data_IF_878366376400
#
_entry.id   IF_878366376400
#
_cell.length_a   1.000
_cell.length_b   1.000
_cell.length_c   1.000
_cell.angle_alpha   90.00
_cell.angle_beta   90.00
_cell.angle_gamma   90.00
#
_symmetry.space_group_name_H-M   'P 1'
#
loop_
_entity.id
_entity.type
_entity.pdbx_description
1 polymer ?
#
# COMPACT_ATOMS: atom_id res chain seq x y z
N UNK A 1 -0.46 -13.29 7.02
CA UNK A 1 -1.34 -13.52 5.79
C UNK A 1 -0.28 -12.77 4.84
N UNK A 2 -0.54 -13.76 3.73
CA UNK A 2 0.55 -13.49 2.76
C UNK A 2 -0.18 -13.00 1.43
N UNK A 3 0.72 -11.57 1.29
CA UNK A 3 -0.04 -10.67 0.08
C UNK A 3 0.76 -11.39 -1.22
N UNK A 4 0.42 -12.06 -2.20
CA UNK A 4 1.01 -12.68 -3.00
C UNK A 4 0.92 -12.00 -4.26
N UNK A 5 1.41 -10.72 -4.90
CA UNK A 5 1.85 -10.79 -6.30
C UNK A 5 2.39 -11.84 -7.16
N UNK A 6 1.66 -12.66 -7.29
CA UNK A 6 2.30 -13.90 -8.39
C UNK A 6 2.27 -13.77 -9.31
N UNK A 7 3.80 -13.77 -9.82
CA UNK A 7 4.42 -13.67 -11.21
C UNK A 7 4.53 -15.48 -11.26
N UNK A 8 4.04 -16.38 -10.63
CA UNK A 8 4.21 -17.72 -10.78
C UNK A 8 3.44 -18.63 -10.02
N UNK A 9 2.13 -18.63 -9.40
CA UNK A 9 1.75 -19.61 -8.51
C UNK A 9 0.10 -19.62 -9.41
N UNK A 10 0.31 -20.95 -9.91
CA UNK A 10 -0.82 -21.73 -10.40
C UNK A 10 -1.75 -21.91 -8.94
N UNK A 11 -2.46 -21.10 -8.94
CA UNK A 11 -3.22 -20.93 -7.88
C UNK A 11 -4.82 -21.76 -8.36
N UNK A 12 -4.78 -23.12 -8.27
CA UNK A 12 -6.33 -24.22 -8.69
C UNK A 12 -7.54 -23.61 -8.74
N UNK A 13 -7.96 -21.88 -8.36
CA UNK A 13 -8.85 -21.89 -7.93
C UNK A 13 -9.37 -20.38 -9.14
N UNK A 14 -8.08 -19.81 -9.88
CA UNK A 14 -8.18 -19.45 -10.90
C UNK A 14 -7.81 -19.99 -11.94
N UNK A 15 -8.41 -20.12 -12.52
CA UNK A 15 -8.45 -20.67 -14.20
C UNK A 15 -7.83 -19.19 -14.82
N UNK A 16 -6.63 -19.18 -15.80
CA UNK A 16 -5.73 -18.03 -15.59
C UNK A 16 -4.88 -18.22 -17.31
N UNK A 17 -4.45 -17.71 -17.68
CA UNK A 17 -3.62 -17.57 -19.16
C UNK A 17 -2.60 -16.69 -19.21
N UNK A 18 -1.39 -16.80 -18.89
CA UNK A 18 -0.47 -15.86 -18.88
C UNK A 18 -0.18 -15.35 -20.40
N UNK A 19 -0.03 -14.14 -20.77
CA UNK A 19 -0.04 -13.93 -21.77
C UNK A 19 0.46 -12.00 -21.96
N UNK A 20 1.54 -11.51 -23.02
CA UNK A 20 2.04 -10.51 -23.14
C UNK A 20 0.97 -9.45 -22.31
N UNK A 21 1.91 -8.29 -21.74
CA UNK A 21 0.80 -7.12 -21.77
C UNK A 21 1.34 -6.15 -22.87
N UNK A 22 -0.29 -6.33 -23.29
CA UNK A 22 -0.61 -5.61 -24.90
C UNK A 22 -1.25 -4.01 -24.24
N UNK A 23 -1.85 -3.90 -23.29
CA UNK A 23 -2.65 -2.60 -23.11
C UNK A 23 -1.53 -1.53 -22.23
N UNK A 24 -1.92 -0.47 -22.73
CA UNK A 24 -1.40 0.41 -22.44
C UNK A 24 -1.82 1.15 -20.98
N UNK A 25 -3.51 1.18 -21.52
CA UNK A 25 -4.35 1.76 -19.96
C UNK A 25 -5.04 0.63 -20.02
N UNK A 26 -5.91 0.21 -18.86
CA UNK A 26 -6.82 -0.48 -18.50
C UNK A 26 -7.71 0.12 -17.26
N UNK A 27 -8.84 -0.01 -16.90
CA UNK A 27 -10.18 0.45 -15.94
C UNK A 27 -10.46 -1.12 -15.30
N UNK A 28 -9.83 -0.92 -13.65
CA UNK A 28 -10.15 -1.79 -13.09
C UNK A 28 -10.87 -1.67 -11.89
N UNK A 29 -12.17 -2.67 -11.52
CA UNK A 29 -12.82 -2.23 -10.43
C UNK A 29 -13.22 -3.43 -9.59
N UNK A 30 -13.13 -2.94 -8.00
CA UNK A 30 -13.49 -4.08 -6.90
C UNK A 30 -14.66 -3.24 -6.41
N UNK A 31 -14.89 -4.21 -5.63
CA UNK A 31 -16.38 -4.11 -5.16
C UNK A 31 -16.90 -2.27 -4.73
N UNK A 32 -16.26 -1.61 -3.80
CA UNK A 32 -16.22 -0.15 -3.69
C UNK A 32 -15.21 0.74 -4.29
N UNK A 33 -14.46 0.57 -5.23
CA UNK A 33 -13.75 1.57 -6.36
C UNK A 33 -13.50 0.75 -7.48
N UNK A 34 -13.04 1.72 -8.04
CA UNK A 34 -12.10 1.77 -9.77
C UNK A 34 -10.96 2.08 -9.18
N UNK A 35 -9.78 2.08 -10.71
CA UNK A 35 -9.01 2.70 -10.97
C UNK A 35 -8.03 2.61 -12.14
N UNK A 36 -7.68 3.38 -13.07
CA UNK A 36 -7.12 3.30 -14.12
C UNK A 36 -5.39 3.16 -14.03
N UNK A 37 -5.51 1.85 -14.41
CA UNK A 37 -3.86 1.43 -14.66
C UNK A 37 -3.43 2.06 -15.79
N UNK A 38 -2.18 2.12 -15.73
CA UNK A 38 -1.37 2.78 -16.95
C UNK A 38 0.32 2.16 -16.93
N UNK A 39 0.51 1.79 -18.45
CA UNK A 39 1.93 1.39 -18.33
C UNK A 39 2.60 2.04 -19.64
N UNK A 40 3.37 3.05 -19.37
CA UNK A 40 4.51 3.62 -20.31
C UNK A 40 5.28 2.97 -20.00
N UNK A 41 6.48 3.56 -21.51
CA UNK A 41 7.70 3.09 -21.65
C UNK A 41 7.96 1.97 -22.12
N UNK A 42 8.98 0.78 -22.10
CA UNK A 42 9.24 -0.48 -22.57
C UNK A 42 8.24 -1.38 -21.39
N UNK A 43 7.31 -1.24 -20.65
CA UNK A 43 6.66 -2.29 -19.75
C UNK A 43 5.53 -3.23 -20.69
N UNK A 44 5.63 -2.61 -21.86
CA UNK A 44 4.29 -3.67 -22.85
C UNK A 44 5.55 -4.42 -23.20
N UNK A 45 6.56 -4.27 -23.46
CA UNK A 45 7.72 -5.10 -24.38
C UNK A 45 7.73 -6.50 -23.70
N UNK A 46 8.46 -6.17 -21.92
CA UNK A 46 8.31 -7.13 -21.34
C UNK A 46 7.75 -7.80 -20.30
N UNK A 47 6.73 -7.03 -19.61
CA UNK A 47 5.87 -7.60 -19.10
C UNK A 47 4.85 -8.74 -19.36
N UNK A 48 4.17 -9.54 -18.59
CA UNK A 48 3.25 -10.36 -18.54
C UNK A 48 1.76 -9.82 -17.96
N UNK A 49 1.13 -10.43 -18.45
CA UNK A 49 -0.41 -10.28 -17.12
C UNK A 49 -1.15 -11.25 -17.27
N UNK A 50 -1.86 -11.65 -16.51
CA UNK A 50 -2.89 -12.97 -16.52
C UNK A 50 -4.57 -12.67 -16.94
N UNK A 51 -5.00 -13.47 -17.87
CA UNK A 51 -6.07 -13.22 -18.40
C UNK A 51 -7.38 -14.87 -17.87
N UNK A 52 -8.29 -14.01 -17.11
CA UNK A 52 -9.08 -14.81 -16.70
C UNK A 52 -9.94 -15.53 -17.34
N UNK A 53 -10.69 -16.86 -17.19
CA UNK A 53 -11.53 -17.08 -18.26
C UNK A 53 -12.94 -15.97 -18.27
N UNK A 54 -13.42 -15.81 -17.42
CA UNK A 54 -14.34 -14.83 -17.19
C UNK A 54 -13.75 -13.32 -18.34
N UNK A 55 -12.83 -12.89 -18.29
CA UNK A 55 -11.94 -11.79 -18.98
C UNK A 55 -12.26 -10.83 -17.40
N UNK A 56 -12.31 -10.94 -16.67
CA UNK A 56 -12.28 -10.16 -15.59
C UNK A 56 -11.15 -9.56 -15.16
N UNK A 57 -11.05 -8.14 -15.13
CA UNK A 57 -9.71 -7.48 -14.38
C UNK A 57 -9.71 -7.45 -12.92
N UNK A 58 -10.41 -8.17 -12.40
CA UNK A 58 -10.42 -8.34 -10.68
C UNK A 58 -11.00 -9.24 -10.06
N UNK A 59 -10.76 -10.13 -9.36
CA UNK A 59 -11.47 -11.27 -9.00
C UNK A 59 -11.31 -11.53 -7.23
N UNK A 60 -12.43 -12.09 -6.65
CA UNK A 60 -12.21 -12.11 -5.15
C UNK A 60 -12.26 -14.17 -5.08
N UNK A 61 -11.80 -14.60 -4.73
CA UNK A 61 -11.78 -16.01 -4.27
C UNK A 61 -11.99 -16.50 -2.55
N UNK A 62 -12.69 -17.21 -2.36
CA UNK A 62 -12.67 -17.58 -0.88
C UNK A 62 -11.53 -18.85 -0.71
N UNK A 63 -10.82 -18.73 0.83
CA UNK A 63 -9.82 -19.78 0.46
C UNK A 63 -9.65 -19.63 2.29
N UNK A 64 -10.05 -20.45 3.08
CA UNK A 64 -10.48 -21.14 4.40
C UNK A 64 -10.77 -19.93 5.03
N UNK A 65 -10.23 -19.53 5.86
CA UNK A 65 -11.06 -18.50 7.06
C UNK A 65 -10.89 -16.77 5.91
N UNK A 66 -10.41 -17.02 4.87
CA UNK A 66 -9.89 -15.85 4.46
C UNK A 66 -10.60 -15.70 2.86
N UNK A 67 -9.83 -14.81 1.96
CA UNK A 67 -10.41 -14.36 0.38
C UNK A 67 -8.63 -13.93 -0.05
N UNK A 68 -8.44 -14.27 -1.70
CA UNK A 68 -7.58 -14.34 -2.53
C UNK A 68 -8.34 -13.41 -2.98
N UNK A 69 -7.47 -11.44 -3.17
CA UNK A 69 -7.89 -10.48 -4.29
C UNK A 69 -6.71 -10.73 -5.12
N UNK A 70 -7.23 -10.91 -6.37
CA UNK A 70 -6.59 -11.07 -7.50
C UNK A 70 -6.35 -10.12 -8.74
N UNK A 71 -5.29 -9.84 -9.08
CA UNK A 71 -5.92 -8.69 -10.47
C UNK A 71 -4.68 -9.56 -11.38
N UNK A 72 -5.67 -9.86 -12.32
CA UNK A 72 -4.44 -10.14 -13.77
C UNK A 72 -3.95 -9.53 -14.31
N UNK A 73 -3.71 -8.12 -13.87
CA UNK A 73 -2.80 -6.88 -14.68
C UNK A 73 -1.91 -6.86 -13.19
N UNK A 74 -0.57 -6.30 -13.80
CA UNK A 74 0.36 -6.09 -12.91
C UNK A 74 0.26 -4.50 -12.11
N UNK A 75 -0.38 -4.46 -10.69
CA UNK A 75 -0.35 -3.53 -10.46
C UNK A 75 0.80 -3.11 -9.60
N UNK A 76 1.45 -3.63 -9.91
CA UNK A 76 2.93 -2.78 -8.70
C UNK A 76 3.89 -2.26 -10.07
N UNK A 77 3.51 -2.51 -11.34
CA UNK A 77 4.10 -2.12 -12.39
C UNK A 77 3.45 -0.66 -13.02
N UNK A 78 2.43 -0.28 -12.60
CA UNK A 78 1.94 0.73 -12.87
C UNK A 78 2.02 2.23 -12.87
N UNK A 79 2.30 3.20 -13.35
CA UNK A 79 3.04 4.56 -13.60
C UNK A 79 2.01 5.44 -12.11
N UNK A 80 0.45 4.80 -12.38
CA UNK A 80 -0.22 5.30 -11.68
C UNK A 80 -0.31 5.32 -9.73
N UNK A 81 0.48 5.65 -8.83
CA UNK A 81 0.89 5.47 -7.56
C UNK A 81 -0.84 5.47 -6.73
N UNK A 82 -1.66 6.32 -7.02
CA UNK A 82 -2.92 6.37 -6.78
C UNK A 82 -3.75 5.48 -6.51
N UNK A 83 -3.75 4.72 -7.84
CA UNK A 83 -4.56 3.43 -8.01
C UNK A 83 -3.76 2.50 -7.57
N UNK A 84 -2.65 2.13 -7.33
CA UNK A 84 -1.73 1.00 -6.18
C UNK A 84 -2.03 0.89 -5.13
N UNK A 85 -2.08 2.35 -4.52
CA UNK A 85 -2.57 3.16 -3.19
C UNK A 85 -4.26 2.10 -2.89
N UNK A 86 -4.67 2.62 -3.53
CA UNK A 86 -6.35 2.63 -3.88
C UNK A 86 -6.42 1.04 -3.81
N UNK A 87 -5.86 0.03 -4.24
CA UNK A 87 -5.84 -0.97 -4.30
C UNK A 87 -5.91 -2.33 -2.58
N UNK A 88 -4.23 -1.23 -2.53
CA UNK A 88 -3.80 -1.55 -0.62
C UNK A 88 -4.72 -1.41 -0.24
N UNK A 89 -5.29 0.07 -0.30
CA UNK A 89 -6.50 0.35 1.35
C UNK A 89 -7.85 -0.52 0.88
N UNK A 90 -8.12 -0.81 0.13
CA UNK A 90 -8.98 -1.71 -0.40
C UNK A 90 -8.89 -3.27 0.31
N UNK A 91 -7.74 -3.89 0.14
CA UNK A 91 -7.45 -4.76 1.02
C UNK A 91 -6.67 -4.88 1.94
N UNK A 92 -6.53 -3.84 3.09
CA UNK A 92 -6.56 -3.35 4.29
C UNK A 92 -7.86 -3.68 4.92
N UNK A 93 -8.85 -3.33 4.22
CA UNK A 93 -10.13 -2.75 4.34
C UNK A 93 -10.68 -4.29 4.60
N UNK A 94 -11.03 -4.96 3.31
CA UNK A 94 -11.08 -6.41 3.13
C UNK A 94 -10.37 -7.32 4.05
N UNK A 95 -9.06 -7.67 4.60
CA UNK A 95 -8.81 -8.01 5.81
C UNK A 95 -8.87 -7.32 7.20
N UNK A 96 -9.82 -6.81 7.29
CA UNK A 96 -9.77 -6.12 9.02
C UNK A 96 -8.74 -5.51 9.35
N UNK A 97 -7.51 -4.98 8.08
CA UNK A 97 -6.65 -4.47 9.11
C UNK A 97 -6.78 -3.10 9.72
N UNK A 98 -6.90 -3.35 11.23
CA UNK A 98 -6.91 -1.48 11.95
C UNK A 98 -5.38 -0.79 11.70
N UNK A 99 -5.86 0.42 11.02
CA UNK A 99 -4.84 1.09 11.10
C UNK A 99 -3.98 1.80 12.45
N UNK A 100 -2.63 1.96 12.44
CA UNK A 100 -1.79 2.21 13.44
C UNK A 100 -1.68 3.56 14.27
N UNK A 101 -2.24 4.61 12.45
CA UNK A 101 -2.21 6.20 12.90
C UNK A 101 -3.24 5.57 11.74
N UNK A 102 -3.45 7.43 12.00
CA UNK A 102 -4.14 8.34 11.01
C UNK A 102 -3.54 9.10 10.56
N UNK A 103 -3.62 9.97 8.96
CA UNK A 103 -3.00 11.13 8.71
C UNK A 103 -3.57 11.36 7.76
N UNK A 104 -3.09 13.33 7.52
CA UNK A 104 -3.62 13.84 6.04
C UNK A 104 -2.63 13.97 5.15
N UNK A 105 -1.64 13.46 5.14
CA UNK A 105 -0.67 13.59 4.32
C UNK A 105 -0.49 12.26 3.39
N UNK A 106 -0.88 13.04 1.92
CA UNK A 106 -1.17 12.37 0.98
C UNK A 106 0.23 12.39 -0.05
N UNK A 107 1.09 12.44 0.22
CA UNK A 107 2.28 12.87 -0.78
C UNK A 107 3.12 11.29 -0.95
N UNK A 108 3.30 10.70 -1.89
CA UNK A 108 3.91 9.31 -1.79
C UNK A 108 5.28 9.16 -1.06
N UNK A 109 6.03 10.54 -1.52
CA UNK A 109 6.99 10.50 -1.14
C UNK A 109 7.61 10.40 0.48
N UNK A 110 6.28 10.60 1.15
CA UNK A 110 6.43 10.95 3.02
C UNK A 110 6.09 8.92 3.26
N UNK A 111 7.02 8.72 3.60
CA UNK A 111 6.43 7.10 4.19
C UNK A 111 6.35 7.61 6.08
N UNK A 112 5.52 6.52 6.63
CA UNK A 112 5.15 6.65 8.06
C UNK A 112 5.11 4.92 8.49
N UNK A 113 6.07 4.55 9.16
CA UNK A 113 6.12 2.99 9.37
C UNK A 113 5.98 2.98 10.56
N UNK A 114 4.94 2.69 11.13
CA UNK A 114 5.22 2.01 12.85
C UNK A 114 5.32 0.24 13.13
N UNK A 115 6.28 0.30 14.10
CA UNK A 115 6.38 -0.91 14.48
C UNK A 115 5.66 -0.65 16.14
N UNK A 116 4.51 -1.67 16.54
CA UNK A 116 4.14 -1.93 17.45
C UNK A 116 4.95 -2.71 18.36
N UNK A 117 5.51 -2.53 19.84
CA UNK A 117 5.88 -2.92 20.16
C UNK A 117 4.90 -3.15 21.99
N UNK A 118 4.49 -4.03 22.81
CA UNK A 118 4.31 -4.17 24.32
C UNK A 118 3.55 -2.74 24.83
N UNK A 119 4.56 -2.26 24.63
CA UNK A 119 4.66 -1.05 25.29
C UNK A 119 4.86 0.66 24.78
N UNK A 120 5.16 0.36 23.73
CA UNK A 120 5.38 1.60 22.96
C UNK A 120 5.01 1.50 21.70
N UNK A 121 5.23 2.50 20.22
CA UNK A 121 4.83 2.53 18.83
C UNK A 121 6.19 3.04 18.76
N UNK A 122 7.01 2.65 17.98
CA UNK A 122 8.06 3.18 16.94
C UNK A 122 7.60 3.49 15.73
N UNK A 123 7.55 5.04 15.44
CA UNK A 123 7.31 4.97 14.31
C UNK A 123 8.71 5.52 13.51
N UNK A 124 8.88 5.06 12.35
CA UNK A 124 9.80 5.51 11.43
C UNK A 124 9.24 6.17 10.33
N UNK A 125 10.07 7.80 10.11
CA UNK A 125 9.44 8.53 9.15
C UNK A 125 10.38 9.10 7.71
N UNK A 126 10.72 8.60 6.84
CA UNK A 126 11.02 8.94 5.67
C UNK A 126 10.66 9.95 4.77
N UNK A 127 11.20 11.05 4.34
CA UNK A 127 10.75 11.78 2.93
C UNK A 127 11.74 12.11 2.02
N UNK A 128 11.24 11.62 1.11
CA UNK A 128 11.85 11.85 -0.66
C UNK A 128 11.21 12.80 -1.75
N UNK A 129 10.04 13.63 -0.87
CA UNK A 129 9.56 14.62 -1.32
C UNK A 129 10.17 16.13 -0.73
N UNK A 130 9.94 17.05 -1.61
CA UNK A 130 10.29 18.57 -1.20
C UNK A 130 9.29 18.75 -0.43
N UNK A 131 8.08 18.35 -0.01
CA UNK A 131 7.44 18.52 1.29
C UNK A 131 8.04 17.98 2.57
N UNK A 132 7.84 19.13 3.13
CA UNK A 132 8.61 18.75 4.50
C UNK A 132 7.72 18.35 5.86
N UNK A 133 6.30 19.40 5.52
CA UNK A 133 5.31 18.88 6.86
C UNK A 133 4.72 17.56 6.94
N UNK A 134 5.03 17.11 8.13
CA UNK A 134 4.79 15.67 8.33
C UNK A 134 3.55 15.33 9.60
N UNK A 135 2.75 15.06 9.92
CA UNK A 135 1.49 14.94 10.82
C UNK A 135 0.75 13.81 10.36
N UNK A 136 0.28 13.09 11.67
CA UNK A 136 -0.02 12.14 12.10
C UNK A 136 -0.94 11.68 13.54
N UNK A 137 -1.54 10.94 13.99
CA UNK A 137 -2.28 10.61 15.06
C UNK A 137 -1.71 9.20 15.66
N UNK A 138 -1.68 8.88 16.25
CA UNK A 138 -1.52 7.64 16.56
C UNK A 138 -2.54 7.12 17.11
N UNK A 139 -3.28 5.55 17.10
CA UNK A 139 -4.34 5.12 17.23
C UNK A 139 -4.47 4.68 18.65
N UNK A 140 -2.87 4.15 19.19
CA UNK A 140 -2.98 3.35 20.69
C UNK A 140 -3.05 4.84 21.57
N UNK A 141 -2.19 5.84 21.69
CA UNK A 141 -2.45 6.91 22.44
C UNK A 141 -3.18 7.68 22.02
N UNK A 142 -3.93 8.21 20.66
CA UNK A 142 -4.81 8.86 20.78
C UNK A 142 -4.19 10.49 20.19
N UNK A 143 -2.95 10.45 20.34
CA UNK A 143 -2.09 11.92 20.68
C UNK A 143 -1.63 11.92 18.75
N UNK A 144 -1.67 13.42 18.25
CA UNK A 144 -0.94 13.88 17.31
C UNK A 144 0.04 14.43 17.26
N UNK A 145 1.07 13.91 16.80
CA UNK A 145 2.38 14.63 16.09
C UNK A 145 2.53 15.01 15.42
N UNK A 146 3.56 16.25 14.98
CA UNK A 146 3.36 16.89 13.80
C UNK A 146 4.75 17.33 13.73
N UNK A 147 5.47 17.52 12.49
CA UNK A 147 6.81 18.05 12.75
C UNK A 147 7.15 18.29 11.17
N UNK A 148 8.71 18.65 10.48
CA UNK A 148 9.04 18.78 9.53
C UNK A 148 10.10 17.36 9.36
N UNK A 149 10.18 17.35 8.29
CA UNK A 149 11.02 16.46 7.64
C UNK A 149 12.03 16.72 6.39
N UNK A 150 13.63 17.41 6.31
CA UNK A 150 13.80 17.62 5.23
C UNK A 150 14.72 16.26 4.02
N UNK A 151 13.94 16.88 2.48
CA UNK A 151 14.45 15.61 1.58
C UNK A 151 15.60 15.09 1.83
N UNK A 152 15.09 13.58 1.66
CA UNK A 152 16.20 12.44 1.57
C UNK A 152 16.93 12.31 3.62
N UNK A 153 15.64 12.64 3.98
CA UNK A 153 15.90 12.15 5.54
C UNK A 153 15.20 11.36 6.45
N UNK A 154 15.44 10.46 7.61
CA UNK A 154 14.43 10.01 8.38
C UNK A 154 14.57 10.76 9.72
N UNK A 155 12.97 10.30 10.19
CA UNK A 155 13.16 10.46 11.78
C UNK A 155 12.85 9.28 12.42
N UNK A 156 12.89 9.21 13.88
CA UNK A 156 12.45 8.03 14.33
C UNK A 156 11.67 8.61 15.11
N UNK A 157 10.62 8.09 16.23
CA UNK A 157 9.76 8.92 16.96
C UNK A 157 9.25 7.37 18.05
N UNK A 158 10.06 7.52 19.19
CA UNK A 158 9.42 6.51 20.05
C UNK A 158 8.39 6.33 21.16
N UNK A 159 6.84 6.28 20.33
CA UNK A 159 5.96 6.78 21.46
C UNK A 159 5.59 6.07 22.70
N UNK A 160 5.31 6.51 23.96
CA UNK A 160 4.82 5.64 24.63
C UNK A 160 3.34 5.10 24.70
N UNK A 161 2.84 4.33 25.58
CA UNK A 161 1.32 3.85 25.47
C UNK A 161 0.07 5.06 26.07
N UNK A 162 0.88 5.77 26.54
CA UNK A 162 0.38 7.20 27.16
C UNK A 162 0.48 8.46 26.00
N UNK A 163 0.84 7.94 24.63
CA UNK A 163 1.65 9.00 24.21
C UNK A 163 2.57 10.41 24.58
N UNK A 164 3.50 9.84 25.59
CA UNK A 164 4.78 9.69 25.83
C UNK A 164 5.62 9.72 24.65
N UNK A 165 6.55 11.08 24.50
CA UNK A 165 7.64 10.72 23.35
C UNK A 165 8.91 10.31 24.26
N UNK A 166 8.67 9.30 24.45
CA UNK A 166 9.96 8.44 25.13
C UNK A 166 11.29 8.38 24.04
N UNK A 167 11.34 8.53 23.22
CA UNK A 167 12.97 8.74 22.46
C UNK A 167 12.71 9.23 20.86
N UNK A 168 13.58 10.18 20.22
CA UNK A 168 13.46 10.66 19.15
C UNK A 168 14.63 11.00 18.90
N UNK A 169 14.79 10.97 17.27
CA UNK A 169 15.73 11.30 16.46
C UNK A 169 15.52 11.89 15.10
N UNK A 170 15.93 12.72 14.58
CA UNK A 170 15.97 13.79 14.02
C UNK A 170 14.55 14.58 13.76
N UNK A 171 13.86 14.66 14.36
CA UNK A 171 12.60 14.98 14.41
C UNK A 171 12.47 16.67 15.09
N UNK A 172 12.12 17.01 14.25
CA UNK A 172 11.87 18.50 14.53
C UNK A 172 10.95 19.13 14.72
N UNK A 173 10.06 19.42 16.26
CA UNK A 173 8.77 20.05 16.18
C UNK A 173 8.55 21.90 16.16
#
# INVERSE_FOLDING_TARGET
>A
MTFLSLYYARFSRFVSQTVPLTLREALIKWPDGEARLSYGGDKTTFVDRAVLADGALWAEKPLGKGRVLFSPLPLELNDNLEAVGGVYRYALKAAGVAATYSTTVQDPGILICPTRFPHATLYVLTSESARQEVSFRDQRSGQTFSGALDPGRAALLLIGEDGAMLEAYNWRN
#
